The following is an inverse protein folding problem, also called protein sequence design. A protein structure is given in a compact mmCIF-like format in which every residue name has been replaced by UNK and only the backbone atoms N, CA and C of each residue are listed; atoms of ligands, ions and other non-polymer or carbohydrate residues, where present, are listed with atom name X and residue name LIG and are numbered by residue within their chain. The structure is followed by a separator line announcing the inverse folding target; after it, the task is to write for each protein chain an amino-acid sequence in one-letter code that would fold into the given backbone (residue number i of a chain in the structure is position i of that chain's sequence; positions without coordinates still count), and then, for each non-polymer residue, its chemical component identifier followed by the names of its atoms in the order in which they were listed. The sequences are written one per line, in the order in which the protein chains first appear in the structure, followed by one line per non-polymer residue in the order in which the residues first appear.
data_IF_738429727372
#
_entry.id   IF_738429727372
#
_cell.length_a   1.000
_cell.length_b   1.000
_cell.length_c   1.000
_cell.angle_alpha   90.00
_cell.angle_beta   90.00
_cell.angle_gamma   90.00
#
_symmetry.space_group_name_H-M   'P 1'
#
loop_
_entity.id
_entity.type
_entity.pdbx_description
1 polymer ?
#
# COMPACT_ATOMS: atom_id res chain seq x y z
N UNK A 1 -11.63 9.29 30.06
CA UNK A 1 -11.55 8.84 29.20
C UNK A 1 -10.76 9.67 27.76
N UNK A 2 -9.69 10.24 27.63
CA UNK A 2 -9.18 10.84 26.63
C UNK A 2 -9.41 10.10 25.45
N UNK A 3 -8.92 11.29 24.29
CA UNK A 3 -9.12 10.79 22.46
C UNK A 3 -9.11 10.19 22.73
N UNK A 4 -7.88 9.52 22.61
CA UNK A 4 -6.65 8.41 22.20
C UNK A 4 -7.24 7.01 22.65
N UNK A 5 -7.38 7.09 23.97
CA UNK A 5 -8.59 6.14 24.64
C UNK A 5 -9.63 5.21 23.61
N UNK A 6 -10.71 6.79 23.22
CA UNK A 6 -11.67 6.02 22.44
C UNK A 6 -11.39 5.60 21.21
N UNK A 7 -10.30 6.38 20.35
CA UNK A 7 -9.92 5.65 19.26
C UNK A 7 -9.41 4.39 18.87
N UNK A 8 -8.26 4.02 20.21
CA UNK A 8 -7.99 2.27 20.01
C UNK A 8 -8.87 1.21 20.35
N UNK A 9 -10.30 2.11 21.11
CA UNK A 9 -11.46 1.33 21.37
C UNK A 9 -12.12 0.61 20.55
N UNK A 10 -12.28 1.86 19.07
CA UNK A 10 -13.05 1.89 18.31
C UNK A 10 -12.23 1.06 16.87
N UNK A 11 -11.22 1.33 17.12
CA UNK A 11 -10.22 0.19 16.07
C UNK A 11 -10.45 -1.17 16.14
N UNK A 12 -10.20 -1.23 17.84
CA UNK A 12 -10.16 -2.95 18.54
C UNK A 12 -12.00 -3.57 17.84
N UNK A 13 -12.98 -2.75 17.93
CA UNK A 13 -13.89 -3.29 18.06
C UNK A 13 -14.43 -3.37 16.93
N UNK A 14 -13.68 -2.94 15.40
CA UNK A 14 -13.89 -2.93 14.04
C UNK A 14 -13.61 -3.96 13.74
N UNK A 15 -12.04 -4.51 14.75
CA UNK A 15 -11.33 -5.21 13.68
C UNK A 15 -11.46 -7.02 14.09
N UNK A 16 -12.57 -6.85 15.45
CA UNK A 16 -12.83 -7.90 16.29
C UNK A 16 -14.27 -8.46 14.86
N UNK A 17 -15.07 -7.36 14.55
CA UNK A 17 -16.20 -7.73 13.78
C UNK A 17 -15.89 -8.42 12.23
N UNK A 18 -14.62 -7.73 12.35
CA UNK A 18 -14.31 -8.41 11.03
C UNK A 18 -13.47 -9.32 10.73
N UNK A 19 -13.12 -10.09 11.92
CA UNK A 19 -12.33 -11.19 12.12
C UNK A 19 -13.68 -12.04 12.65
N UNK A 20 -14.14 -11.99 12.85
CA UNK A 20 -15.68 -12.92 12.16
C UNK A 20 -16.50 -12.84 11.21
N UNK A 21 -16.43 -11.74 11.03
CA UNK A 21 -17.53 -11.50 9.25
C UNK A 21 -16.67 -12.35 8.72
N UNK A 22 -17.54 -12.80 7.31
CA UNK A 22 -17.23 -14.40 6.62
C UNK A 22 -17.73 -13.65 5.29
N UNK A 23 -18.11 -12.58 5.35
CA UNK A 23 -19.01 -12.08 4.10
C UNK A 23 -18.55 -10.77 3.28
N UNK A 24 -18.08 -10.03 4.21
CA UNK A 24 -17.86 -8.60 3.39
C UNK A 24 -16.60 -8.55 2.92
N UNK A 25 -16.74 -9.06 1.54
CA UNK A 25 -15.65 -8.64 0.24
C UNK A 25 -14.98 -7.20 0.06
N UNK A 26 -15.96 -5.90 0.90
CA UNK A 26 -15.31 -4.72 0.47
C UNK A 26 -15.76 -3.47 2.11
N UNK A 27 -14.68 -3.04 2.07
CA UNK A 27 -14.59 -2.03 3.65
C UNK A 27 -13.96 -1.26 3.25
N UNK A 28 -14.62 0.38 3.28
CA UNK A 28 -14.27 1.40 3.44
C UNK A 28 -14.34 2.17 4.66
N UNK A 29 -13.01 2.54 5.30
CA UNK A 29 -12.72 3.52 6.57
C UNK A 29 -12.22 4.89 6.42
N UNK A 30 -12.15 5.26 5.21
CA UNK A 30 -11.86 6.60 4.73
C UNK A 30 -11.95 7.42 5.67
N UNK A 31 -11.36 8.98 5.90
CA UNK A 31 -11.34 10.06 6.98
C UNK A 31 -12.13 9.60 8.79
N UNK A 32 -10.80 8.20 9.21
CA UNK A 32 -11.68 7.89 10.61
C UNK A 32 -10.36 8.05 11.60
N UNK A 33 -9.10 8.83 11.33
CA UNK A 33 -8.60 8.59 12.07
C UNK A 33 -8.06 7.24 12.93
N UNK A 34 -7.43 6.45 12.17
CA UNK A 34 -7.80 5.01 12.76
C UNK A 34 -5.98 4.95 13.41
N UNK A 35 -5.32 6.27 12.94
CA UNK A 35 -3.81 5.52 13.03
C UNK A 35 -2.97 4.97 13.43
N UNK A 36 -1.76 4.69 13.76
CA UNK A 36 -0.78 3.00 14.00
C UNK A 36 -1.60 2.46 14.46
N UNK A 37 -2.53 2.50 15.57
CA UNK A 37 -2.77 1.71 16.44
C UNK A 37 -4.25 0.89 15.98
N UNK A 38 -5.38 1.85 14.78
CA UNK A 38 -6.32 0.97 14.15
C UNK A 38 -5.79 -0.17 12.81
N UNK A 39 -4.49 0.62 12.35
CA UNK A 39 -3.61 0.17 11.76
C UNK A 39 -3.20 -1.11 11.98
N UNK A 40 -3.00 -1.47 12.96
CA UNK A 40 -2.31 -2.72 13.71
C UNK A 40 -3.05 -3.48 13.86
N UNK A 41 -4.73 -2.77 14.58
CA UNK A 41 -5.78 -3.85 14.67
C UNK A 41 -6.17 -4.56 13.27
N UNK A 42 -6.69 -3.54 12.46
CA UNK A 42 -6.94 -4.19 11.10
C UNK A 42 -5.73 -4.96 10.54
N UNK A 43 -4.82 -5.01 10.74
CA UNK A 43 -3.53 -6.14 10.44
C UNK A 43 -4.12 -7.32 10.99
N UNK A 44 -4.19 -7.43 11.98
CA UNK A 44 -4.53 -8.70 12.88
C UNK A 44 -5.90 -8.80 12.14
N UNK A 45 -7.11 -8.13 12.03
CA UNK A 45 -7.96 -8.67 10.91
C UNK A 45 -7.95 -9.44 10.02
N UNK A 46 -7.14 -8.67 9.18
CA UNK A 46 -7.00 -9.47 7.80
C UNK A 46 -5.93 -10.57 7.73
N UNK A 47 -5.51 -10.91 9.06
CA UNK A 47 -5.38 -12.76 9.37
C UNK A 47 -6.07 -13.45 9.50
N UNK A 48 -7.11 -13.40 10.17
CA UNK A 48 -8.55 -13.83 9.89
C UNK A 48 -9.21 -14.24 9.17
N UNK A 49 -9.26 -12.89 8.77
CA UNK A 49 -10.75 -12.74 7.83
C UNK A 49 -9.95 -13.38 6.19
N UNK A 50 -10.44 -13.84 5.59
CA UNK A 50 -10.44 -14.75 4.53
C UNK A 50 -11.55 -14.34 2.70
N UNK A 51 -12.26 -13.28 3.58
CA UNK A 51 -13.31 -13.38 2.40
C UNK A 51 -13.22 -11.72 1.51
N UNK A 52 -12.70 -10.58 2.46
CA UNK A 52 -12.34 -9.20 2.15
C UNK A 52 -11.38 -9.01 1.04
N UNK A 53 -11.66 -8.43 -0.42
CA UNK A 53 -10.99 -8.20 -1.15
C UNK A 53 -11.27 -6.92 -1.62
N UNK A 54 -11.17 -6.09 -1.04
CA UNK A 54 -11.13 -4.47 -1.12
C UNK A 54 -11.23 -3.94 0.19
N UNK A 55 -9.87 -3.11 0.21
CA UNK A 55 -9.84 -2.32 1.53
C UNK A 55 -9.54 -0.63 1.56
N UNK A 56 -10.52 0.03 2.19
CA UNK A 56 -10.45 1.90 1.43
C UNK A 56 -10.02 2.25 3.14
N UNK A 57 -8.66 2.89 3.05
CA UNK A 57 -7.68 3.55 4.45
C UNK A 57 -7.33 4.71 4.17
N UNK A 58 -7.90 5.67 3.12
CA UNK A 58 -7.88 6.52 2.85
C UNK A 58 -7.71 7.83 3.45
N UNK A 59 -6.54 8.56 4.39
CA UNK A 59 -7.00 9.17 5.13
C UNK A 59 -6.54 8.99 6.68
N UNK A 60 -6.27 8.02 7.31
CA UNK A 60 -6.25 7.76 8.51
C UNK A 60 -4.80 7.66 9.42
N UNK A 61 -3.76 8.42 8.96
CA UNK A 61 -2.67 8.86 9.93
C UNK A 61 -2.21 7.65 10.41
N UNK A 62 -2.45 6.47 9.25
CA UNK A 62 -1.71 5.10 10.01
C UNK A 62 0.18 5.02 9.97
N UNK A 63 0.33 6.26 9.86
CA UNK A 63 2.19 6.45 10.04
C UNK A 63 2.97 5.14 9.55
N UNK A 64 3.83 4.77 9.72
CA UNK A 64 5.20 4.31 9.30
C UNK A 64 4.68 2.81 9.90
N UNK A 65 4.41 2.55 11.09
CA UNK A 65 3.94 1.18 12.17
C UNK A 65 2.93 0.81 11.50
N UNK A 66 1.52 1.42 11.60
CA UNK A 66 0.38 1.02 10.88
C UNK A 66 0.52 0.52 9.35
N UNK A 67 1.41 1.05 8.76
CA UNK A 67 2.04 0.78 7.26
C UNK A 67 2.69 -0.50 7.56
N UNK A 68 3.49 -0.84 8.08
CA UNK A 68 4.61 -1.99 8.32
C UNK A 68 3.71 -2.76 9.08
N UNK A 69 2.61 -2.95 9.91
CA UNK A 69 1.89 -3.81 10.17
C UNK A 69 1.09 -4.85 8.93
N UNK A 70 0.04 -3.54 8.31
CA UNK A 70 -0.60 -3.85 7.13
C UNK A 70 0.58 -4.51 6.35
N UNK A 71 1.93 -4.23 5.76
CA UNK A 71 2.31 -4.95 5.24
C UNK A 71 3.11 -6.56 5.55
N UNK A 72 3.39 -6.39 6.57
CA UNK A 72 3.26 -8.11 7.24
C UNK A 72 2.21 -8.70 7.32
N UNK A 73 1.48 -8.43 7.18
CA UNK A 73 -0.05 -9.43 7.00
C UNK A 73 -0.25 -9.89 5.89
N UNK A 74 -0.07 -8.71 4.49
CA UNK A 74 -0.02 -8.76 3.10
C UNK A 74 0.84 -10.02 2.58
N UNK A 75 1.91 -10.22 3.28
CA UNK A 75 2.69 -11.58 3.17
C UNK A 75 2.09 -12.75 3.01
N UNK A 76 1.39 -12.85 3.70
CA UNK A 76 0.69 -14.13 3.97
C UNK A 76 -1.23 -14.22 3.63
N UNK A 77 -1.68 -12.71 3.68
CA UNK A 77 -3.56 -12.26 3.36
C UNK A 77 -3.17 -13.02 1.34
N UNK A 78 -4.15 -13.88 1.21
CA UNK A 78 -4.64 -14.02 -0.34
C UNK A 78 -5.52 -13.81 -0.73
N UNK A 79 -5.98 -12.86 0.28
CA UNK A 79 -7.64 -12.66 -0.52
C UNK A 79 -7.62 -11.01 -0.79
N UNK A 80 -7.16 -10.21 -0.75
CA UNK A 80 -7.35 -8.96 -0.63
C UNK A 80 -6.99 -8.67 -2.06
N UNK A 81 -7.44 -8.28 -2.95
CA UNK A 81 -7.17 -7.57 -4.40
C UNK A 81 -7.00 -6.00 -4.83
N UNK A 82 -7.01 -5.64 -3.81
CA UNK A 82 -7.46 -3.82 -3.56
C UNK A 82 -7.20 -3.37 -2.05
N UNK A 83 -6.49 -2.05 -1.71
CA UNK A 83 -6.04 -1.34 -1.15
C UNK A 83 -5.31 -0.31 -1.37
N UNK A 84 -6.16 0.52 -0.62
CA UNK A 84 -5.46 1.79 -0.85
C UNK A 84 -5.54 2.76 0.63
N UNK A 85 -4.14 2.86 0.34
CA UNK A 85 -3.78 3.63 1.40
C UNK A 85 -3.13 4.84 1.47
N UNK A 86 -4.04 5.93 0.53
CA UNK A 86 -3.59 7.46 -0.07
C UNK A 86 -3.79 7.98 1.22
N UNK A 87 -2.54 9.65 1.68
CA UNK A 87 -2.80 10.24 2.30
C UNK A 87 -2.82 9.65 3.75
N UNK A 88 -1.39 8.71 4.23
CA UNK A 88 -1.32 7.93 5.72
C UNK A 88 -0.13 7.92 6.02
N UNK A 89 1.06 8.86 5.76
CA UNK A 89 2.12 9.29 6.38
C UNK A 89 2.96 8.02 6.24
N UNK A 90 3.28 6.91 5.63
CA UNK A 90 3.79 6.22 5.90
C UNK A 90 4.99 6.21 5.46
N UNK A 91 5.79 7.21 5.26
CA UNK A 91 7.22 7.10 5.06
C UNK A 91 8.25 6.11 4.17
N UNK A 92 8.94 6.73 3.97
CA UNK A 92 10.16 5.54 3.54
C UNK A 92 10.33 4.21 4.46
N UNK A 93 9.86 4.15 5.41
CA UNK A 93 9.82 2.70 6.52
C UNK A 93 8.57 2.07 5.85
N UNK A 94 7.71 2.51 5.80
CA UNK A 94 6.38 1.77 5.36
C UNK A 94 6.34 1.66 3.56
N UNK A 95 7.17 2.10 2.91
CA UNK A 95 6.91 2.09 1.58
C UNK A 95 7.97 0.49 1.80
N UNK A 96 9.36 0.52 2.06
CA UNK A 96 9.96 -0.52 1.92
C UNK A 96 9.45 -1.66 2.81
N UNK A 97 9.07 -1.85 3.81
CA UNK A 97 7.74 -2.66 4.50
C UNK A 97 6.52 -3.65 3.16
N UNK A 98 6.10 -2.73 2.58
CA UNK A 98 5.16 -3.09 1.58
C UNK A 98 5.58 -3.56 0.48
N UNK A 99 7.27 -3.34 0.18
CA UNK A 99 7.78 -3.73 -0.81
C UNK A 99 8.53 -5.09 -0.64
N UNK A 100 8.46 -5.71 0.86
CA UNK A 100 8.55 -6.44 0.98
C UNK A 100 7.68 -7.44 1.18
N UNK A 101 6.46 -6.97 1.47
CA UNK A 101 5.00 -7.94 1.01
C UNK A 101 4.82 -8.16 -0.54
N UNK A 102 4.93 -6.96 -1.05
CA UNK A 102 4.58 -7.12 -2.50
C UNK A 102 5.99 -8.11 -3.08
N UNK A 103 6.93 -8.29 -2.69
CA UNK A 103 7.39 -9.37 -2.92
C UNK A 103 7.13 -11.05 -2.85
N UNK A 104 6.12 -10.95 -2.16
CA UNK A 104 5.74 -12.41 -1.31
C UNK A 104 4.05 -12.69 -1.89
N UNK A 105 3.59 -11.32 -2.11
CA UNK A 105 2.19 -11.40 -2.07
C UNK A 105 1.66 -11.48 -3.91
N UNK A 106 1.06 -12.34 -3.88
CA UNK A 106 0.67 -12.96 -5.23
C UNK A 106 -1.05 -12.94 -5.71
N UNK A 107 -1.80 -11.72 -4.34
CA UNK A 107 -3.20 -11.80 -4.82
C UNK A 107 -3.08 -10.12 -5.17
N UNK A 108 -2.81 -9.08 -4.45
CA UNK A 108 -2.78 -7.45 -4.47
C UNK A 108 -2.58 -7.50 -5.94
N UNK A 109 -3.86 -6.61 -6.59
CA UNK A 109 -3.23 -6.44 -8.27
C UNK A 109 -3.57 -4.45 -8.33
N UNK A 110 -4.20 -4.14 -7.23
CA UNK A 110 -4.38 -2.57 -6.66
C UNK A 110 -3.50 -2.18 -5.92
N UNK A 111 -2.87 -1.15 -5.70
CA UNK A 111 -2.16 -0.68 -4.65
C UNK A 111 -2.48 1.11 -4.81
N UNK A 112 -2.72 1.77 -4.34
CA UNK A 112 -3.00 3.67 -4.21
C UNK A 112 -1.87 3.95 -3.03
N UNK A 113 -0.64 4.55 -3.16
CA UNK A 113 0.10 5.17 -2.03
C UNK A 113 0.18 6.49 -2.12
N UNK A 114 -0.95 7.15 -3.21
CA UNK A 114 -0.29 8.71 -3.10
C UNK A 114 -0.10 9.47 -1.94
N UNK A 115 0.18 10.18 -1.67
CA UNK A 115 0.55 11.12 -0.32
C UNK A 115 0.76 10.69 0.33
N UNK A 116 2.43 9.64 0.68
CA UNK A 116 2.83 9.03 1.75
C UNK A 116 4.12 8.98 1.65
N UNK A 117 4.60 10.13 1.27
CA UNK A 117 6.28 10.59 1.39
C UNK A 117 7.18 9.28 1.71
N UNK A 118 6.84 8.61 0.62
CA UNK A 118 7.52 7.71 1.22
C UNK A 118 9.67 7.52 0.46
N UNK A 119 9.50 8.97 0.04
CA UNK A 119 11.26 9.43 -0.53
C UNK A 119 11.91 8.34 -1.38
N UNK A 120 13.18 8.60 -1.89
CA UNK A 120 13.90 7.86 -2.85
C UNK A 120 14.06 6.08 -2.34
N UNK A 121 14.00 6.22 -1.33
CA UNK A 121 14.75 5.24 -1.12
C UNK A 121 13.01 3.76 -0.41
N UNK A 122 11.74 4.80 -0.13
CA UNK A 122 10.67 3.70 -0.15
C UNK A 122 10.52 3.27 -1.58
N UNK A 123 10.44 4.56 -3.00
CA UNK A 123 10.25 4.11 -4.45
C UNK A 123 11.84 3.30 -4.69
N UNK A 124 12.45 2.80 -4.53
CA UNK A 124 13.78 2.13 -4.76
C UNK A 124 13.30 0.78 -4.33
N UNK A 125 12.76 0.57 -3.15
CA UNK A 125 12.45 -0.84 -2.09
C UNK A 125 11.23 -1.18 -3.61
N UNK A 126 10.10 -0.35 -3.71
CA UNK A 126 8.95 -0.58 -4.22
C UNK A 126 9.41 -0.75 -6.13
N UNK A 127 10.70 -0.33 -6.85
CA UNK A 127 10.87 -0.55 -7.86
C UNK A 127 11.50 -1.98 -7.93
N UNK A 128 12.66 -2.35 -6.91
CA UNK A 128 12.92 -3.50 -6.66
C UNK A 128 11.89 -4.59 -6.31
N UNK A 129 10.80 -4.85 -5.77
CA UNK A 129 9.84 -5.50 -5.40
C UNK A 129 9.16 -5.79 -6.67
N UNK A 130 8.83 -4.70 -7.48
CA UNK A 130 8.38 -4.92 -8.82
C UNK A 130 9.00 -5.67 -9.98
N UNK A 131 10.25 -5.61 -9.77
CA UNK A 131 11.25 -6.67 -10.57
C UNK A 131 10.73 -8.01 -10.91
N UNK A 132 9.97 -8.45 -9.58
CA UNK A 132 9.56 -10.01 -8.70
C UNK A 132 8.07 -10.37 -8.71
N UNK A 133 7.39 -8.95 -8.67
CA UNK A 133 6.08 -9.28 -8.57
C UNK A 133 5.38 -9.32 -9.87
N UNK A 134 4.69 -10.71 -10.18
CA UNK A 134 4.15 -10.59 -11.21
C UNK A 134 2.42 -10.53 -11.39
N UNK A 135 2.02 -9.66 -10.15
CA UNK A 135 0.35 -9.65 -9.63
C UNK A 135 -0.10 -8.30 -10.39
N UNK A 136 0.43 -7.55 -9.51
CA UNK A 136 0.26 -5.85 -9.24
C UNK A 136 0.01 -5.55 -11.11
N UNK A 137 -0.86 -4.86 -10.98
CA UNK A 137 -1.87 -4.54 -12.10
C UNK A 137 -1.23 -2.92 -12.03
N UNK A 138 -1.88 -2.02 -10.64
CA UNK A 138 -1.76 -0.67 -10.42
C UNK A 138 -0.86 -0.45 -9.68
N UNK A 139 -0.74 0.63 -9.40
CA UNK A 139 0.25 1.11 -8.80
C UNK A 139 -0.01 2.65 -8.77
N UNK A 140 -0.05 3.28 -7.44
CA UNK A 140 -0.21 4.96 -7.16
C UNK A 140 0.67 5.38 -6.83
N UNK A 141 1.78 5.92 -6.97
CA UNK A 141 2.75 6.56 -6.47
C UNK A 141 2.83 8.16 -6.42
N UNK A 142 1.88 8.55 -7.06
CA UNK A 142 1.40 10.32 -6.99
C UNK A 142 2.19 10.84 -5.31
N UNK A 143 2.84 12.13 -5.80
CA UNK A 143 3.27 12.97 -4.11
C UNK A 143 3.92 12.06 -3.16
N UNK A 144 5.31 11.26 -3.73
CA UNK A 144 5.70 10.64 -2.71
C UNK A 144 7.39 11.23 -2.74
N UNK A 145 7.56 12.63 -3.21
CA UNK A 145 8.97 12.78 -3.36
C UNK A 145 10.16 11.63 -3.55
N UNK A 146 9.94 10.57 -4.74
CA UNK A 146 10.77 9.86 -4.91
C UNK A 146 12.13 10.26 -5.59
N UNK A 147 11.95 11.70 -5.77
CA UNK A 147 13.33 12.27 -6.75
C UNK A 147 14.13 11.41 -7.65
N UNK A 148 14.82 12.12 -8.30
CA UNK A 148 15.54 11.52 -9.23
C UNK A 148 16.01 10.07 -9.40
N UNK A 149 16.50 9.72 -8.25
CA UNK A 149 17.24 8.58 -7.91
C UNK A 149 16.10 7.03 -7.53
N UNK A 150 14.82 7.36 -7.22
CA UNK A 150 13.21 6.51 -7.07
C UNK A 150 13.13 6.62 -8.26
N UNK A 151 12.63 7.32 -8.84
CA UNK A 151 12.43 7.33 -10.66
C UNK A 151 13.75 6.44 -11.32
N UNK A 152 15.15 6.82 -11.18
CA UNK A 152 15.54 5.60 -12.02
C UNK A 152 15.67 4.22 -11.69
N UNK A 153 15.21 4.01 -10.20
CA UNK A 153 15.30 2.60 -9.96
C UNK A 153 13.90 1.83 -10.31
N UNK A 154 12.52 2.77 -10.50
CA UNK A 154 11.48 2.45 -11.45
C UNK A 154 11.50 2.57 -12.59
N UNK A 155 12.12 3.46 -13.28
CA UNK A 155 12.70 3.19 -14.92
C UNK A 155 13.24 1.72 -15.58
N UNK A 156 14.02 1.08 -14.23
CA UNK A 156 14.95 0.18 -14.53
C UNK A 156 14.32 -0.95 -14.33
N UNK A 157 13.15 -0.99 -13.22
CA UNK A 157 12.35 -2.06 -12.77
C UNK A 157 10.88 -2.28 -13.66
N UNK A 158 10.78 -1.02 -14.77
CA UNK A 158 9.98 -1.08 -15.75
C UNK A 158 10.54 -1.78 -16.71
N UNK A 159 11.74 -1.78 -17.21
CA UNK A 159 12.15 -2.72 -18.12
C UNK A 159 12.20 -4.27 -18.11
N UNK A 160 11.68 -4.79 -16.94
CA UNK A 160 11.95 -5.79 -16.41
C UNK A 160 10.33 -6.61 -16.12
N UNK A 161 8.98 -5.70 -15.77
CA UNK A 161 8.13 -5.96 -15.06
C UNK A 161 7.04 -5.64 -16.68
N UNK A 162 6.36 -6.69 -16.49
CA UNK A 162 5.21 -7.01 -17.78
C UNK A 162 3.68 -7.18 -17.53
N UNK A 163 3.83 -7.02 -15.91
CA UNK A 163 2.19 -7.30 -15.67
C UNK A 163 1.69 -5.86 -15.18
N UNK A 164 2.73 -5.03 -14.79
CA UNK A 164 2.13 -3.30 -14.29
C UNK A 164 1.47 -2.86 -15.80
N UNK A 165 0.32 -2.64 -15.78
CA UNK A 165 -0.31 -2.10 -16.77
C UNK A 165 -0.90 -0.11 -16.37
N UNK A 166 -0.90 0.38 -15.10
CA UNK A 166 -0.97 1.57 -14.70
C UNK A 166 0.36 1.87 -13.30
N UNK A 167 0.91 2.87 -14.21
CA UNK A 167 1.83 3.85 -12.88
C UNK A 167 1.63 4.83 -12.85
N UNK A 168 1.00 5.61 -11.81
CA UNK A 168 1.07 7.11 -11.27
C UNK A 168 2.66 7.47 -11.06
N UNK A 169 3.35 8.58 -11.26
CA UNK A 169 4.23 8.84 -10.44
C UNK A 169 4.48 10.66 -10.74
N UNK A 170 3.32 11.02 -10.85
CA UNK A 170 3.22 12.13 -10.65
C UNK A 170 3.69 12.87 -9.40
N UNK A 171 4.20 14.18 -9.88
CA UNK A 171 4.51 15.01 -8.76
C UNK A 171 5.63 14.27 -7.59
N UNK A 172 6.23 13.53 -8.02
CA UNK A 172 7.58 13.04 -7.27
C UNK A 172 9.28 13.26 -7.89
N UNK A 173 9.18 14.53 -9.12
CA UNK A 173 10.69 14.84 -8.97
C UNK A 173 11.49 14.07 -9.69
N UNK A 174 10.60 13.62 -10.16
CA UNK A 174 12.16 12.54 -10.64
C UNK A 174 12.65 13.15 -12.05
N UNK A 175 12.64 14.33 -12.87
CA UNK A 175 13.45 14.96 -13.75
C UNK A 175 13.20 14.56 -15.24
N UNK A 176 12.92 13.13 -15.61
CA UNK A 176 12.82 12.38 -16.54
C UNK A 176 11.28 12.14 -16.97
N UNK A 177 11.17 11.39 -18.31
CA UNK A 177 10.04 10.32 -18.28
C UNK A 177 10.43 9.22 -17.97
N UNK A 178 9.71 8.29 -17.46
CA UNK A 178 9.82 6.80 -17.63
C UNK A 178 9.01 6.03 -18.78
N UNK A 179 10.24 5.20 -19.28
CA UNK A 179 9.88 4.50 -20.76
C UNK A 179 10.02 3.12 -20.16
N UNK A 180 9.05 2.10 -20.46
CA UNK A 180 8.57 0.58 -20.29
C UNK A 180 8.60 -0.18 -21.34
N UNK A 181 8.52 -1.66 -21.07
CA UNK A 181 8.94 -2.98 -22.34
C UNK A 181 7.33 -3.41 -22.09
N UNK A 182 6.75 -2.74 -21.17
CA UNK A 182 5.03 -3.30 -21.25
C UNK A 182 4.51 -2.22 -22.48
N UNK A 183 3.67 -2.79 -23.31
CA UNK A 183 3.70 -1.92 -24.18
C UNK A 183 1.75 -1.16 -23.15
N UNK A 184 1.47 -2.07 -22.82
CA UNK A 184 -0.27 -1.56 -22.02
C UNK A 184 0.27 -1.13 -21.16
N UNK A 185 1.27 -0.84 -20.47
CA UNK A 185 1.13 -0.10 -19.53
C UNK A 185 1.10 2.16 -19.88
N UNK A 186 -0.13 2.30 -18.61
CA UNK A 186 -0.43 3.49 -18.90
C UNK A 186 0.62 4.41 -17.74
N UNK A 187 1.88 5.14 -18.52
CA UNK A 187 2.59 5.76 -17.31
C UNK A 187 2.18 7.51 -17.32
N UNK A 188 1.78 8.02 -15.76
CA UNK A 188 1.18 9.34 -15.99
C UNK A 188 2.24 10.25 -14.82
#
# INVERSE_FOLDING_TARGET
MNLDQKEEKRGKVLANALCKNSTLSSLNLQFNNLESEGGKALAYALCKNSTLTSLNLNSNKLGSEGGKALADVLCENSTLVSLNLYYNNLGSKGGKALAVALCKNSTLTSLNLQFNNLESEGGKALADALCKNSTLTSLNLNNNNLGSEGGKALADALCKNSTLTFLNIKLNIVGFKLISNNPNIKII
#
